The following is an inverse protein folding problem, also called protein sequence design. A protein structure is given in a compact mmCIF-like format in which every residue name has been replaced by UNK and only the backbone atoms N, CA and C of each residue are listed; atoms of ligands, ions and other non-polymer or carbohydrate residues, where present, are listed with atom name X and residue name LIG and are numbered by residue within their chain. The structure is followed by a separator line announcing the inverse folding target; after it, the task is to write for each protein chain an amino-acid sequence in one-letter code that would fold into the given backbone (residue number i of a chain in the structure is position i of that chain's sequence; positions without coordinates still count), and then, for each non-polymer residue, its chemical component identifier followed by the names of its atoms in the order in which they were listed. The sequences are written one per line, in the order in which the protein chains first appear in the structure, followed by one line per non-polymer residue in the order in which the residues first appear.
data_IF_319195166699
#
_entry.id   IF_319195166699
#
_cell.length_a   1.000
_cell.length_b   1.000
_cell.length_c   1.000
_cell.angle_alpha   90.00
_cell.angle_beta   90.00
_cell.angle_gamma   90.00
#
_symmetry.space_group_name_H-M   'P 1'
#
loop_
_entity.id
_entity.type
_entity.pdbx_description
1 polymer ?
#
# COMPACT_ATOMS: atom_id res chain seq x y z
N UNK A 1 -11.37 34.26 14.97
CA UNK A 1 -10.06 33.67 14.40
C UNK A 1 -10.20 33.94 12.76
N UNK A 2 -9.02 33.79 12.23
CA UNK A 2 -8.57 34.12 10.64
C UNK A 2 -9.05 33.10 10.37
N UNK A 3 -9.51 33.40 9.04
CA UNK A 3 -10.36 32.23 7.74
C UNK A 3 -9.49 30.65 7.64
N UNK A 4 -10.04 29.93 7.57
CA UNK A 4 -9.55 28.78 7.04
C UNK A 4 -9.41 28.37 5.63
N UNK A 5 -8.13 28.42 5.08
CA UNK A 5 -7.88 28.34 3.51
C UNK A 5 -7.05 27.44 2.60
N UNK A 6 -6.50 26.41 3.77
CA UNK A 6 -5.30 25.45 3.65
C UNK A 6 -5.61 25.00 4.57
N UNK A 7 -5.61 23.68 4.91
CA UNK A 7 -4.94 22.76 5.91
C UNK A 7 -3.75 21.72 5.24
N UNK A 8 -2.74 21.94 6.04
CA UNK A 8 -1.47 20.55 5.65
C UNK A 8 -1.62 19.77 7.03
N UNK A 9 -1.80 18.61 6.81
CA UNK A 9 -1.56 17.72 7.65
C UNK A 9 -0.92 16.13 7.61
N UNK A 10 -0.80 15.85 7.94
CA UNK A 10 0.24 14.32 8.14
C UNK A 10 -0.59 13.04 9.61
N UNK A 11 -0.45 11.96 9.25
CA UNK A 11 -1.20 11.72 10.07
C UNK A 11 -0.49 9.78 10.41
N UNK A 12 -0.39 9.71 11.46
CA UNK A 12 0.18 8.57 11.76
C UNK A 12 -0.71 7.16 12.58
N UNK A 13 -1.16 6.33 11.85
CA UNK A 13 -1.93 5.11 11.86
C UNK A 13 -1.56 3.50 12.55
N UNK A 14 -2.67 3.17 12.89
CA UNK A 14 -2.29 1.93 12.91
C UNK A 14 -3.23 0.80 12.41
N UNK A 15 -3.16 -0.08 11.97
CA UNK A 15 -4.23 -1.52 11.37
C UNK A 15 -3.56 -2.72 12.19
N UNK A 16 -4.14 -3.76 12.82
CA UNK A 16 -4.24 -5.20 12.17
C UNK A 16 -3.48 -5.83 10.71
N UNK A 17 -4.12 -4.94 9.72
CA UNK A 17 -3.47 -5.32 8.38
C UNK A 17 -2.05 -4.49 7.68
N UNK A 18 -1.26 -5.19 6.94
CA UNK A 18 -0.23 -4.54 6.10
C UNK A 18 -0.31 -3.83 5.28
N UNK A 19 -0.42 -2.62 4.99
CA UNK A 19 -0.66 -1.52 3.80
C UNK A 19 0.21 -2.17 2.44
N UNK A 20 1.07 -3.09 2.99
CA UNK A 20 1.96 -3.27 1.89
C UNK A 20 1.38 -3.95 0.93
N UNK A 21 0.59 -4.99 1.81
CA UNK A 21 -0.04 -6.48 1.26
C UNK A 21 -1.65 -6.20 0.58
N UNK A 22 -2.35 -5.21 1.39
CA UNK A 22 -3.29 -5.24 1.23
C UNK A 22 -4.08 -3.78 0.33
N UNK A 23 -2.85 -2.70 0.65
CA UNK A 23 -3.39 -1.79 -0.05
C UNK A 23 -4.18 -0.32 1.10
N UNK A 24 -4.30 0.40 0.50
CA UNK A 24 -4.83 1.65 1.55
C UNK A 24 -6.37 1.22 1.84
N UNK A 25 -7.58 1.08 1.20
CA UNK A 25 -8.68 0.90 1.18
C UNK A 25 -9.03 0.08 2.30
N UNK A 26 -8.52 -1.53 2.39
CA UNK A 26 -8.70 -2.54 2.80
C UNK A 26 -7.56 -2.19 4.62
N UNK A 27 -6.97 -2.00 4.24
CA UNK A 27 -5.79 -1.01 5.60
C UNK A 27 -6.62 -0.20 6.51
N UNK A 28 -7.53 1.18 6.16
CA UNK A 28 -7.99 1.77 6.53
C UNK A 28 -9.63 1.07 7.03
N UNK A 29 -9.91 0.15 6.30
CA UNK A 29 -11.27 -0.52 6.56
C UNK A 29 -11.05 -1.80 8.07
N UNK A 30 -9.79 -1.74 7.90
CA UNK A 30 -10.14 -3.18 9.24
C UNK A 30 -10.69 -2.47 10.25
N UNK A 31 -11.40 -3.46 10.99
CA UNK A 31 -11.58 -3.20 12.64
C UNK A 31 -11.07 -2.79 13.58
N UNK A 32 -9.50 -3.00 13.24
CA UNK A 32 -8.31 -2.80 13.89
C UNK A 32 -7.74 -1.25 13.59
N UNK A 33 -8.13 -0.64 12.73
CA UNK A 33 -7.80 0.74 11.98
C UNK A 33 -7.97 2.16 13.18
N UNK A 34 -7.10 2.94 13.79
CA UNK A 34 -6.69 3.50 14.78
C UNK A 34 -6.18 4.88 13.85
N UNK A 35 -6.54 5.86 13.94
CA UNK A 35 -5.33 7.28 13.78
C UNK A 35 -5.04 7.65 15.16
N UNK A 36 -3.58 7.68 14.94
CA UNK A 36 -2.86 7.47 16.70
C UNK A 36 -2.48 9.04 16.63
N UNK A 37 -1.66 10.00 16.19
CA UNK A 37 -1.05 11.01 15.90
C UNK A 37 -2.05 11.90 14.51
N UNK A 38 -2.76 13.21 14.94
CA UNK A 38 -2.83 13.79 13.71
C UNK A 38 -2.13 14.99 13.91
N UNK A 39 -1.25 15.19 13.37
CA UNK A 39 -0.42 16.41 12.95
C UNK A 39 -0.95 17.72 11.85
N UNK A 40 -1.03 18.40 12.14
CA UNK A 40 -1.67 19.85 11.17
C UNK A 40 -0.92 21.53 11.38
N UNK A 41 -1.31 21.83 10.02
CA UNK A 41 -1.12 23.54 10.23
C UNK A 41 -2.25 23.87 9.38
N UNK A 42 -2.63 25.56 9.94
CA UNK A 42 -3.75 26.16 9.53
C UNK A 42 -3.23 26.82 8.89
N UNK A 43 -3.11 26.92 7.68
CA UNK A 43 -2.81 28.27 6.40
C UNK A 43 -1.35 28.73 6.68
N UNK A 44 -0.67 27.65 6.49
CA UNK A 44 0.93 27.37 6.57
C UNK A 44 1.56 27.81 8.11
N UNK A 45 0.41 28.21 8.85
CA UNK A 45 0.99 28.51 10.46
C UNK A 45 1.84 27.72 11.22
N UNK A 46 1.42 27.60 12.49
CA UNK A 46 2.01 26.73 13.63
C UNK A 46 1.94 25.29 13.29
N UNK A 47 2.82 24.72 13.50
CA UNK A 47 2.43 23.09 13.63
C UNK A 47 2.00 22.06 14.92
N UNK A 48 0.68 21.48 14.74
CA UNK A 48 0.16 21.53 16.11
C UNK A 48 -0.20 19.59 15.99
N UNK A 49 -0.04 19.08 17.38
CA UNK A 49 -0.36 17.53 17.23
C UNK A 49 -1.76 17.25 17.67
N UNK A 50 -2.61 16.50 17.45
CA UNK A 50 -3.77 16.10 18.61
C UNK A 50 -3.27 14.47 18.58
N UNK A 51 -3.23 13.98 19.82
CA UNK A 51 -2.84 12.47 20.52
C UNK A 51 -4.20 12.13 20.00
N UNK A 52 -4.68 11.70 19.55
CA UNK A 52 -6.09 10.35 19.83
C UNK A 52 -5.82 9.56 20.42
N UNK A 53 -4.78 8.88 20.53
CA UNK A 53 -4.49 7.85 21.13
C UNK A 53 -4.53 7.54 22.44
N UNK A 54 -4.49 9.04 22.90
CA UNK A 54 -4.60 9.44 24.22
C UNK A 54 -5.74 10.14 24.71
N UNK A 55 -6.67 10.06 23.59
CA UNK A 55 -7.79 10.52 24.02
C UNK A 55 -8.15 12.08 23.64
N UNK A 56 -7.32 12.62 23.24
CA UNK A 56 -7.34 14.32 22.75
C UNK A 56 -8.56 13.98 21.72
N UNK A 57 -9.16 15.58 21.51
CA UNK A 57 -10.20 15.39 20.14
C UNK A 57 -10.22 16.10 19.12
N UNK A 58 -10.35 16.10 18.02
CA UNK A 58 -9.85 17.03 17.18
C UNK A 58 -11.08 18.33 17.03
N UNK A 59 -10.75 19.45 17.13
CA UNK A 59 -11.29 20.71 17.10
C UNK A 59 -12.18 20.96 15.92
N UNK A 60 -13.53 21.46 16.53
CA UNK A 60 -14.65 21.30 15.70
C UNK A 60 -14.61 22.33 14.24
N UNK A 61 -13.68 23.40 14.27
CA UNK A 61 -13.15 24.24 13.50
C UNK A 61 -11.96 23.37 12.43
N UNK A 62 -11.34 22.32 12.93
CA UNK A 62 -10.45 21.51 11.95
C UNK A 62 -11.60 20.55 11.49
N UNK A 63 -12.76 19.96 12.03
CA UNK A 63 -13.62 18.69 11.59
C UNK A 63 -14.43 19.30 10.42
N UNK A 64 -14.87 20.74 10.46
CA UNK A 64 -15.81 20.99 9.94
C UNK A 64 -14.70 22.03 8.11
N UNK A 65 -12.91 22.14 8.67
CA UNK A 65 -12.28 22.30 7.44
C UNK A 65 -12.05 21.25 6.76
N UNK A 66 -11.91 19.73 7.37
CA UNK A 66 -11.93 18.49 6.88
C UNK A 66 -13.16 18.12 5.78
N UNK A 67 -14.01 18.89 6.26
CA UNK A 67 -14.99 18.19 5.09
C UNK A 67 -15.64 19.33 4.25
N UNK A 68 -14.98 20.76 4.58
CA UNK A 68 -15.31 21.88 3.64
C UNK A 68 -14.28 21.61 2.27
N UNK A 69 -14.97 21.39 0.98
CA UNK A 69 -14.64 21.21 -0.60
C UNK A 69 -13.62 22.60 -0.52
N UNK A 70 -14.14 23.46 0.00
CA UNK A 70 -13.53 24.79 -0.81
C UNK A 70 -12.10 25.22 0.19
N UNK A 71 -12.11 24.64 1.21
CA UNK A 71 -10.56 24.70 2.16
C UNK A 71 -9.39 23.71 1.51
N UNK A 72 -8.45 24.22 0.89
CA UNK A 72 -7.43 22.92 0.40
C UNK A 72 -6.42 22.39 1.51
N UNK A 73 -6.79 21.13 1.24
CA UNK A 73 -6.30 20.31 1.91
C UNK A 73 -4.32 20.09 1.21
N UNK A 74 -3.92 19.59 1.98
CA UNK A 74 -2.37 19.28 1.67
C UNK A 74 -1.86 18.27 2.68
N UNK A 75 -1.32 16.98 2.09
CA UNK A 75 -0.30 16.04 2.54
C UNK A 75 0.82 15.57 1.82
N UNK A 76 1.49 15.19 2.21
CA UNK A 76 2.79 14.00 1.72
C UNK A 76 1.96 12.51 1.28
N UNK A 77 1.67 12.42 -0.28
CA UNK A 77 1.17 11.02 -0.54
C UNK A 77 -0.31 11.23 0.05
N UNK A 78 -1.37 12.70 -0.10
CA UNK A 78 -2.54 12.95 0.18
C UNK A 78 -3.57 11.63 -0.34
N UNK A 79 -3.25 11.00 -0.92
CA UNK A 79 -4.79 9.66 -0.75
C UNK A 79 -4.65 8.54 0.45
N UNK A 80 -3.08 8.59 0.95
CA UNK A 80 -3.04 8.46 2.06
C UNK A 80 -3.59 8.75 3.39
N UNK A 81 -3.86 10.31 3.11
CA UNK A 81 -4.44 10.92 4.55
C UNK A 81 -5.96 11.24 4.28
N UNK A 82 -6.28 11.18 2.89
CA UNK A 82 -7.87 11.48 2.68
C UNK A 82 -8.90 10.24 2.85
N UNK A 83 -7.98 8.89 2.82
CA UNK A 83 -8.69 7.43 2.76
C UNK A 83 -8.97 7.39 4.56
N UNK A 84 -7.57 7.22 4.84
CA UNK A 84 -7.83 7.36 5.89
C UNK A 84 -8.76 8.18 6.95
N UNK A 85 -8.71 9.70 6.68
CA UNK A 85 -9.80 10.00 7.31
C UNK A 85 -11.30 10.07 6.86
N UNK A 86 -12.00 9.53 5.73
CA UNK A 86 -12.70 9.41 5.24
C UNK A 86 -13.29 8.02 6.41
N UNK A 87 -12.44 6.56 6.67
CA UNK A 87 -13.14 5.91 7.26
C UNK A 87 -12.95 6.51 8.86
N UNK A 88 -12.15 7.10 9.19
CA UNK A 88 -12.19 7.70 10.49
C UNK A 88 -13.72 8.63 10.81
N UNK A 89 -13.79 9.76 10.15
CA UNK A 89 -14.96 10.55 9.99
C UNK A 89 -16.47 9.59 10.14
N UNK A 90 -16.73 9.19 9.39
CA UNK A 90 -17.64 8.08 8.95
C UNK A 90 -18.12 7.10 10.08
N UNK A 91 -16.89 6.72 10.96
CA UNK A 91 -16.88 5.76 12.36
C UNK A 91 -17.55 6.82 13.61
N UNK A 92 -16.50 8.16 13.18
CA UNK A 92 -16.64 8.52 14.59
C UNK A 92 -17.50 10.01 14.40
N UNK A 93 -17.97 10.57 13.57
CA UNK A 93 -18.48 11.41 13.17
C UNK A 93 -19.42 11.59 11.89
N UNK A 94 -20.39 10.52 11.74
CA UNK A 94 -21.28 9.95 10.88
C UNK A 94 -21.97 11.04 10.48
N UNK A 95 -22.95 11.81 11.40
CA UNK A 95 -23.51 12.79 11.17
C UNK A 95 -22.98 14.28 10.34
N UNK A 96 -21.35 14.78 10.32
CA UNK A 96 -20.79 15.13 9.79
C UNK A 96 -20.30 15.19 8.36
N UNK A 97 -20.27 13.76 8.10
CA UNK A 97 -19.46 13.17 6.75
C UNK A 97 -20.63 13.28 6.16
N UNK A 98 -20.13 14.11 4.59
CA UNK A 98 -20.81 14.12 3.64
C UNK A 98 -19.38 13.45 2.44
N UNK A 99 -19.84 12.44 1.72
CA UNK A 99 -19.64 12.31 0.14
C UNK A 99 -19.41 12.91 -0.57
N UNK A 100 -18.74 12.88 -1.93
CA UNK A 100 -19.17 13.29 -3.17
C UNK A 100 -19.64 12.59 -4.18
N UNK A 101 -20.05 13.32 -5.43
CA UNK A 101 -20.83 12.55 -6.28
C UNK A 101 -22.50 11.84 -5.97
N UNK A 102 -23.28 11.61 -6.83
CA UNK A 102 -24.46 11.12 -6.62
C UNK A 102 -25.07 9.78 -5.73
N UNK A 103 -25.72 10.26 -4.83
CA UNK A 103 -26.11 8.83 -4.07
C UNK A 103 -25.95 7.25 -4.58
N UNK A 104 -26.53 7.08 -5.90
CA UNK A 104 -26.19 6.05 -6.51
C UNK A 104 -24.73 5.68 -6.96
N UNK A 105 -23.72 6.54 -7.06
CA UNK A 105 -22.12 6.38 -7.25
C UNK A 105 -21.11 5.38 -6.24
N UNK A 106 -20.42 4.74 -6.17
CA UNK A 106 -20.01 3.88 -4.99
C UNK A 106 -18.83 4.54 -4.66
N UNK A 107 -18.94 5.63 -4.60
CA UNK A 107 -17.75 6.50 -3.75
C UNK A 107 -18.54 6.84 -2.52
N UNK A 108 -19.42 6.97 -2.11
CA UNK A 108 -20.20 7.45 -0.74
C UNK A 108 -19.40 7.26 0.44
N UNK A 109 -18.60 6.51 0.53
CA UNK A 109 -17.40 6.31 1.89
C UNK A 109 -16.45 7.67 1.68
N UNK A 110 -16.05 8.25 0.59
CA UNK A 110 -15.19 8.73 0.99
C UNK A 110 -15.00 10.28 1.03
N UNK A 111 -14.13 11.00 1.09
CA UNK A 111 -14.16 12.71 1.20
C UNK A 111 -13.70 13.34 -0.39
N UNK A 112 -14.15 14.11 -0.60
CA UNK A 112 -13.85 14.48 -2.67
C UNK A 112 -12.79 14.91 -2.38
N UNK A 113 -11.90 14.22 -3.76
CA UNK A 113 -10.14 14.65 -3.43
C UNK A 113 -10.31 15.52 -4.59
N UNK A 114 -11.30 16.79 -5.04
CA UNK A 114 -11.31 17.64 -5.44
C UNK A 114 -10.24 18.74 -4.91
N UNK A 115 -10.61 18.95 -3.74
CA UNK A 115 -10.00 19.52 -2.76
C UNK A 115 -9.16 19.30 -1.85
N UNK A 116 -7.98 18.48 -2.44
CA UNK A 116 -7.20 17.83 -1.96
C UNK A 116 -5.84 18.21 -2.83
N UNK A 117 -4.61 18.52 -2.36
CA UNK A 117 -3.40 18.34 -2.78
C UNK A 117 -2.64 17.23 -2.69
N UNK A 118 -1.33 16.64 -3.63
CA UNK A 118 -0.56 15.73 -2.80
C UNK A 118 1.44 16.71 -3.40
N UNK A 119 1.71 16.79 -2.01
CA UNK A 119 3.07 17.48 -2.20
C UNK A 119 4.22 16.12 -2.70
N UNK A 120 3.40 14.52 -3.22
CA UNK A 120 4.81 13.75 -3.30
C UNK A 120 4.03 14.03 -5.58
N UNK A 121 3.48 14.32 -5.74
CA UNK A 121 2.82 14.90 -6.86
C UNK A 121 3.78 15.98 -7.51
N UNK A 122 3.41 16.71 -6.80
CA UNK A 122 4.18 18.12 -7.05
C UNK A 122 5.99 17.88 -7.05
N UNK A 123 6.34 16.87 -6.52
CA UNK A 123 7.81 16.39 -6.29
C UNK A 123 7.93 15.93 -7.34
N UNK A 124 7.24 14.88 -7.81
CA UNK A 124 7.05 14.04 -9.08
C UNK A 124 7.09 15.07 -9.94
N UNK A 125 6.20 16.00 -10.42
CA UNK A 125 6.32 16.70 -11.52
C UNK A 125 7.50 17.79 -11.91
N UNK A 126 8.54 17.94 -10.54
CA UNK A 126 9.46 18.46 -10.29
C UNK A 126 10.81 17.53 -10.77
N UNK A 127 10.86 16.19 -11.41
CA UNK A 127 11.66 15.50 -11.17
C UNK A 127 12.27 15.26 -9.86
N UNK A 128 11.38 15.39 -9.25
CA UNK A 128 12.49 14.71 -7.33
C UNK A 128 12.32 13.41 -6.73
N UNK A 129 12.47 13.20 -5.67
CA UNK A 129 12.46 11.95 -5.33
C UNK A 129 10.90 11.65 -4.97
N UNK A 130 10.36 10.50 -5.03
CA UNK A 130 8.97 10.06 -4.09
C UNK A 130 8.70 10.05 -2.79
N UNK A 131 9.80 9.90 -2.25
CA UNK A 131 9.52 9.79 -0.95
C UNK A 131 9.75 11.52 0.35
N UNK A 132 9.87 11.40 0.99
CA UNK A 132 9.40 12.91 2.12
C UNK A 132 10.98 12.99 2.53
N UNK A 133 11.42 11.87 2.96
CA UNK A 133 12.92 11.71 2.94
C UNK A 133 13.95 12.20 1.71
N UNK A 134 13.65 11.54 0.80
CA UNK A 134 14.50 12.03 -0.15
C UNK A 134 14.43 13.23 -0.86
N UNK A 135 13.07 13.80 -0.73
CA UNK A 135 12.99 15.38 -1.81
C UNK A 135 13.47 16.33 -0.34
N UNK A 136 13.56 15.76 0.93
CA UNK A 136 14.03 16.40 2.18
C UNK A 136 15.16 16.42 1.92
N UNK A 137 16.27 15.49 1.56
CA UNK A 137 17.77 15.27 1.65
C UNK A 137 18.16 15.84 0.06
N UNK A 138 17.55 15.91 -1.04
CA UNK A 138 17.95 16.71 -2.45
C UNK A 138 17.54 18.36 -1.74
N UNK A 139 16.69 18.93 -1.12
CA UNK A 139 16.33 20.41 -1.29
C UNK A 139 16.47 20.51 -0.01
N UNK A 140 17.37 19.89 0.81
CA UNK A 140 18.01 20.27 2.13
C UNK A 140 16.66 20.86 2.82
N UNK A 141 15.85 20.12 2.93
CA UNK A 141 14.55 21.17 3.84
C UNK A 141 14.69 20.37 5.38
N UNK A 142 15.61 19.62 5.97
CA UNK A 142 15.57 19.03 7.32
C UNK A 142 17.04 18.34 7.70
N UNK A 143 17.21 18.72 8.78
CA UNK A 143 18.71 18.27 9.48
C UNK A 143 17.86 16.39 9.19
N UNK A 144 19.12 15.86 8.62
CA UNK A 144 18.77 14.06 8.57
C UNK A 144 19.11 13.43 10.09
N UNK A 145 17.98 12.89 10.53
CA UNK A 145 17.25 11.85 11.66
C UNK A 145 16.41 11.03 11.17
N UNK A 146 16.17 10.51 10.13
CA UNK A 146 15.14 10.04 9.18
C UNK A 146 14.79 8.32 10.16
N UNK A 147 15.96 8.08 10.55
CA UNK A 147 16.27 6.56 11.29
C UNK A 147 15.60 6.20 12.14
N UNK A 148 15.32 7.05 13.24
CA UNK A 148 14.49 7.08 14.44
C UNK A 148 13.14 6.83 14.34
N UNK A 149 12.47 7.98 12.98
CA UNK A 149 11.10 7.67 12.72
C UNK A 149 10.24 6.30 11.88
N UNK A 150 11.46 5.34 11.44
CA UNK A 150 10.70 4.56 11.12
C UNK A 150 11.04 3.48 11.57
N UNK A 151 11.94 3.35 12.63
CA UNK A 151 11.55 2.21 14.22
C UNK A 151 10.17 2.81 15.01
N UNK A 152 10.20 4.16 15.31
CA UNK A 152 8.90 4.75 15.53
C UNK A 152 7.83 4.38 15.05
N UNK A 153 7.53 4.57 13.92
CA UNK A 153 6.25 3.78 12.65
C UNK A 153 6.18 2.23 13.39
N UNK A 154 7.56 1.53 13.20
CA UNK A 154 6.98 0.20 12.67
C UNK A 154 6.75 -0.55 14.14
N UNK A 155 7.11 0.40 15.60
CA UNK A 155 6.71 0.17 16.93
C UNK A 155 5.07 0.44 17.00
N UNK A 156 4.86 1.47 16.51
CA UNK A 156 3.49 1.97 17.20
C UNK A 156 1.98 1.71 16.22
N UNK A 157 3.09 1.98 14.50
CA UNK A 157 1.53 1.58 13.50
C UNK A 157 1.44 0.06 12.95
N UNK A 158 2.45 -0.64 13.09
CA UNK A 158 2.21 -2.19 12.85
C UNK A 158 2.05 -3.11 14.07
N UNK A 159 2.13 -4.39 13.90
CA UNK A 159 1.47 -5.16 14.81
C UNK A 159 3.21 -5.82 14.98
N UNK A 160 3.24 -5.98 16.70
CA UNK A 160 4.12 -6.91 17.41
C UNK A 160 4.28 -8.35 17.01
N UNK A 161 5.47 -8.81 16.72
CA UNK A 161 5.35 -10.23 17.54
C UNK A 161 5.45 -10.67 18.89
N UNK A 162 4.20 -11.36 19.26
CA UNK A 162 4.78 -11.60 20.75
C UNK A 162 6.13 -12.81 21.28
N UNK A 163 6.60 -11.60 22.29
CA UNK A 163 7.98 -11.77 22.62
C UNK A 163 8.27 -12.72 24.39
N UNK A 164 8.80 -13.22 24.69
CA UNK A 164 8.74 -12.88 26.20
C UNK A 164 8.88 -11.48 26.66
N UNK A 165 10.08 -11.15 26.29
CA UNK A 165 10.54 -9.42 26.36
C UNK A 165 9.15 -8.19 26.37
N UNK A 166 8.47 -8.95 25.08
CA UNK A 166 7.07 -7.58 25.50
C UNK A 166 5.95 -8.17 26.03
N UNK A 167 6.10 -9.04 26.66
CA UNK A 167 4.76 -9.86 27.86
C UNK A 167 3.80 -10.62 26.76
N UNK A 168 4.50 -11.07 25.31
CA UNK A 168 3.32 -11.51 24.47
C UNK A 168 2.61 -10.61 23.93
N UNK A 169 2.82 -9.30 23.77
CA UNK A 169 2.23 -8.31 23.01
C UNK A 169 1.66 -8.55 21.89
N UNK A 170 0.76 -8.30 20.80
CA UNK A 170 0.86 -7.96 19.77
C UNK A 170 0.17 -7.23 19.21
N UNK A 171 0.51 -5.86 19.97
CA UNK A 171 0.81 -4.47 19.18
C UNK A 171 1.20 -3.71 20.51
N UNK A 172 2.24 -2.64 20.34
CA UNK A 172 2.58 -1.60 21.55
C UNK A 172 1.48 -0.24 20.94
N UNK A 173 1.07 -0.07 22.80
CA UNK A 173 0.42 1.23 22.79
C UNK A 173 0.91 2.52 23.40
N UNK A 174 0.98 3.17 23.54
CA UNK A 174 1.46 4.45 24.28
C UNK A 174 2.26 4.55 25.50
N UNK A 175 1.51 4.02 26.28
CA UNK A 175 1.77 3.34 27.57
C UNK A 175 2.85 2.49 27.64
N UNK A 176 3.32 1.68 26.75
CA UNK A 176 4.54 0.82 26.91
C UNK A 176 5.90 1.11 26.80
N UNK A 177 5.92 2.56 26.29
CA UNK A 177 7.04 3.47 26.06
C UNK A 177 6.63 4.78 26.04
N UNK A 178 6.08 5.73 26.68
CA UNK A 178 6.18 7.16 27.11
C UNK A 178 7.12 8.14 26.42
N UNK A 179 8.12 7.31 26.14
CA UNK A 179 9.22 8.00 25.75
C UNK A 179 9.35 7.84 24.09
N UNK A 180 9.46 6.74 23.90
CA UNK A 180 9.25 6.55 22.30
C UNK A 180 8.01 7.29 21.86
N UNK A 181 6.59 7.60 22.53
CA UNK A 181 5.77 7.88 22.24
C UNK A 181 5.58 10.08 22.41
N UNK A 182 6.93 10.31 22.73
CA UNK A 182 7.17 11.65 22.88
C UNK A 182 7.76 12.19 21.52
N UNK A 183 8.92 11.47 21.17
CA UNK A 183 9.41 11.39 20.24
C UNK A 183 8.77 11.02 18.68
N UNK A 184 7.75 9.98 19.28
CA UNK A 184 6.90 9.82 17.93
C UNK A 184 5.58 11.61 17.47
N UNK A 185 5.42 12.41 18.28
CA UNK A 185 5.08 13.19 18.30
C UNK A 185 5.76 14.51 17.64
N UNK A 186 7.21 14.53 18.20
CA UNK A 186 7.72 15.44 17.63
C UNK A 186 8.23 15.06 16.05
N UNK A 187 8.48 13.58 15.30
CA UNK A 187 7.90 13.06 14.44
C UNK A 187 7.51 13.47 13.50
N UNK A 188 5.74 13.49 13.93
CA UNK A 188 4.61 13.79 13.22
C UNK A 188 4.35 15.21 12.98
N UNK A 189 5.11 16.27 14.19
CA UNK A 189 5.08 17.84 14.01
C UNK A 189 6.06 17.50 12.65
N UNK A 190 7.67 17.25 12.91
CA UNK A 190 8.19 17.46 11.73
C UNK A 190 8.17 17.17 10.53
N UNK A 191 7.36 15.95 10.15
CA UNK A 191 6.80 15.59 8.72
C UNK A 191 5.73 17.25 8.15
N UNK A 192 4.99 17.37 8.99
CA UNK A 192 4.10 18.49 8.07
C UNK A 192 4.93 20.23 7.92
N UNK A 193 6.02 20.07 9.10
CA UNK A 193 7.19 20.92 8.59
C UNK A 193 8.09 21.23 7.54
N UNK A 194 8.41 19.60 6.85
CA UNK A 194 9.00 19.23 5.77
C UNK A 194 8.53 19.43 4.96
N UNK A 195 7.02 19.34 5.14
CA UNK A 195 6.04 19.15 3.65
C UNK A 195 5.77 21.18 3.73
N UNK A 196 5.53 21.70 4.90
CA UNK A 196 5.26 22.87 4.42
C UNK A 196 6.59 23.41 3.99
N UNK A 197 7.98 23.37 4.28
CA UNK A 197 9.41 23.75 3.87
C UNK A 197 9.11 23.65 2.48
N UNK A 198 8.61 22.25 1.99
CA UNK A 198 8.94 21.54 0.40
C UNK A 198 8.25 22.33 -0.31
N UNK A 199 6.37 23.27 -0.43
CA UNK A 199 5.71 23.75 -0.48
C UNK A 199 6.47 25.05 -0.91
N UNK A 200 6.60 25.55 -0.13
CA UNK A 200 7.43 27.34 -0.18
C UNK A 200 8.66 27.02 -0.86
N UNK A 201 9.38 25.93 -0.86
CA UNK A 201 10.56 25.79 -1.54
C UNK A 201 10.29 25.65 -3.35
N UNK A 202 8.83 25.08 -3.29
CA UNK A 202 8.33 24.84 -4.68
C UNK A 202 7.62 25.54 -5.05
N UNK A 203 7.03 26.52 -4.52
CA UNK A 203 5.82 27.82 -5.09
C UNK A 203 6.12 28.69 -6.09
N UNK A 204 7.50 28.96 -6.26
CA UNK A 204 7.46 29.07 -7.71
C UNK A 204 7.31 28.30 -9.03
N UNK A 205 7.32 27.06 -8.73
CA UNK A 205 7.15 26.21 -9.91
C UNK A 205 6.01 25.48 -9.76
N UNK A 206 4.67 26.08 -9.66
CA UNK A 206 3.46 25.71 -9.83
C UNK A 206 3.15 24.55 -10.39
N UNK A 207 2.46 23.14 -10.00
CA UNK A 207 2.41 22.16 -10.70
C UNK A 207 0.74 22.83 -11.70
N UNK A 208 0.95 22.78 -12.96
CA UNK A 208 -0.27 22.92 -13.76
C UNK A 208 -1.50 22.26 -13.31
N UNK A 209 -2.45 23.11 -13.53
CA UNK A 209 -3.91 23.18 -12.95
C UNK A 209 -4.72 21.40 -13.17
N UNK A 210 -4.37 21.31 -15.63
CA UNK A 210 -4.74 20.11 -15.83
C UNK A 210 -3.85 19.03 -15.46
N UNK A 211 -2.88 19.02 -14.22
CA UNK A 211 -1.88 17.72 -13.60
C UNK A 211 -2.87 17.41 -12.62
N UNK A 212 -3.27 18.45 -12.00
CA UNK A 212 -4.14 18.23 -11.05
C UNK A 212 -5.52 18.02 -10.88
N UNK A 213 -5.93 18.13 -12.33
CA UNK A 213 -7.61 17.62 -12.56
C UNK A 213 -6.86 15.75 -13.53
N UNK A 214 -5.88 15.51 -13.90
CA UNK A 214 -5.75 14.43 -13.75
C UNK A 214 -5.17 13.24 -12.41
N UNK A 215 -4.44 14.12 -11.68
CA UNK A 215 -4.44 13.26 -10.09
C UNK A 215 -5.89 13.10 -9.75
N UNK A 216 -7.08 14.37 -9.61
CA UNK A 216 -7.83 14.31 -8.69
C UNK A 216 -9.04 12.76 -9.60
N UNK A 217 -8.96 13.28 -10.81
CA UNK A 217 -9.49 11.66 -11.63
C UNK A 217 -9.08 10.18 -11.21
N UNK A 218 -7.75 10.22 -11.26
CA UNK A 218 -7.11 9.11 -10.42
C UNK A 218 -7.69 8.76 -9.31
N UNK A 219 -7.66 9.79 -8.26
CA UNK A 219 -7.86 9.28 -7.14
C UNK A 219 -9.88 9.19 -7.30
N UNK A 220 -10.68 9.74 -7.76
CA UNK A 220 -11.90 9.72 -7.87
C UNK A 220 -12.27 7.62 -8.91
N UNK A 221 -11.78 7.69 -9.78
CA UNK A 221 -11.51 5.45 -10.29
C UNK A 221 -10.86 4.97 -9.63
N UNK A 222 -9.94 5.08 -8.20
CA UNK A 222 -9.35 4.44 -7.32
C UNK A 222 -10.65 3.91 -6.34
N UNK A 223 -11.08 5.82 -5.73
CA UNK A 223 -12.14 5.52 -4.72
C UNK A 223 -13.78 4.37 -5.44
N UNK A 224 -13.81 4.57 -7.07
CA UNK A 224 -14.90 3.79 -7.28
C UNK A 224 -14.47 1.83 -7.64
N UNK A 225 -13.75 2.36 -7.79
CA UNK A 225 -12.83 0.55 -8.13
C UNK A 225 -13.75 0.12 -9.27
N UNK A 226 -13.23 -1.57 -8.76
CA UNK A 226 -13.82 -2.25 -10.45
C UNK A 226 -14.60 -3.48 -9.72
N UNK A 227 -16.10 -3.79 -10.26
CA UNK A 227 -17.00 -4.35 -10.02
C UNK A 227 -16.59 -5.51 -10.49
N UNK A 228 -16.05 -7.11 -9.48
CA UNK A 228 -16.08 -8.28 -9.71
C UNK A 228 -17.28 -9.30 -9.95
N UNK A 229 -17.35 -10.02 -10.99
CA UNK A 229 -17.89 -11.30 -11.02
C UNK A 229 -17.24 -12.00 -9.76
N UNK A 230 -17.50 -12.41 -8.63
CA UNK A 230 -17.01 -13.32 -7.55
C UNK A 230 -17.03 -15.08 -8.26
N UNK A 231 -18.10 -15.04 -8.75
CA UNK A 231 -18.72 -16.36 -9.62
C UNK A 231 -17.42 -16.61 -10.17
N UNK A 232 -17.72 -15.76 -11.32
CA UNK A 232 -16.35 -16.27 -11.93
C UNK A 232 -14.62 -16.27 -11.73
N UNK A 233 -14.43 -15.30 -10.86
CA UNK A 233 -13.33 -15.14 -9.95
C UNK A 233 -13.06 -16.65 -9.04
N UNK A 234 -13.68 -17.09 -8.10
CA UNK A 234 -13.81 -18.49 -7.56
C UNK A 234 -13.74 -19.42 -8.94
N UNK A 235 -14.44 -19.48 -9.54
CA UNK A 235 -14.78 -20.66 -10.73
C UNK A 235 -12.97 -20.67 -11.08
N UNK A 236 -12.87 -19.63 -12.19
CA UNK A 236 -11.03 -19.93 -11.81
C UNK A 236 -10.43 -20.22 -11.62
N UNK A 237 -10.41 -19.61 -9.94
CA UNK A 237 -9.60 -20.42 -9.04
C UNK A 237 -9.73 -21.90 -8.95
N UNK A 238 -11.20 -22.18 -8.79
CA UNK A 238 -11.10 -23.95 -8.81
C UNK A 238 -10.66 -24.63 -9.92
N UNK A 239 -10.46 -24.47 -11.32
CA UNK A 239 -10.24 -24.50 -12.13
C UNK A 239 -8.73 -24.30 -12.53
N UNK A 240 -7.88 -23.50 -11.95
CA UNK A 240 -6.57 -23.65 -11.65
C UNK A 240 -6.29 -24.15 -10.87
N UNK A 241 -6.43 -24.61 -9.67
CA UNK A 241 -6.37 -25.63 -8.51
C UNK A 241 -6.56 -26.88 -9.22
N UNK A 242 -7.38 -27.08 -9.72
CA UNK A 242 -7.41 -28.71 -10.61
C UNK A 242 -6.76 -28.89 -11.44
N UNK A 243 -6.36 -27.90 -12.41
CA UNK A 243 -5.37 -28.29 -13.34
C UNK A 243 -3.98 -28.45 -13.01
N UNK A 244 -3.74 -27.63 -11.72
CA UNK A 244 -2.64 -28.08 -10.88
C UNK A 244 -2.31 -29.41 -10.78
N UNK A 245 -3.69 -29.86 -9.52
CA UNK A 245 -3.57 -31.73 -9.40
C UNK A 245 -3.13 -32.21 -10.04
N UNK A 246 -4.08 -31.97 -11.61
CA UNK A 246 -3.95 -32.90 -12.54
C UNK A 246 -2.13 -33.16 -13.40
N UNK A 247 -1.78 -31.96 -13.64
CA UNK A 247 -0.27 -31.22 -14.54
C UNK A 247 0.78 -32.34 -13.08
N UNK A 248 0.47 -31.74 -11.80
CA UNK A 248 1.01 -32.61 -10.90
C UNK A 248 1.25 -33.86 -11.17
N UNK A 249 0.36 -34.59 -11.13
CA UNK A 249 -0.05 -35.90 -11.42
C UNK A 249 0.64 -36.84 -12.33
N UNK A 250 0.22 -36.26 -13.15
CA UNK A 250 1.22 -36.47 -14.83
C UNK A 250 2.48 -36.64 -14.74
N UNK A 251 2.86 -35.64 -14.20
CA UNK A 251 4.35 -35.03 -14.11
C UNK A 251 4.94 -36.23 -12.98
N UNK A 252 4.47 -36.26 -12.46
CA UNK A 252 4.66 -37.82 -10.64
C UNK A 252 4.68 -39.14 -12.12
N UNK A 253 3.47 -39.33 -12.73
CA UNK A 253 3.65 -40.41 -13.71
C UNK A 253 4.90 -40.24 -14.10
N UNK A 254 5.15 -39.45 -15.19
CA UNK A 254 5.95 -39.56 -16.01
C UNK A 254 7.78 -39.28 -15.70
N UNK A 255 7.92 -38.62 -14.89
CA UNK A 255 9.20 -38.54 -14.20
C UNK A 255 9.29 -39.33 -12.77
N UNK A 256 8.12 -39.82 -12.22
CA UNK A 256 8.59 -40.85 -11.20
C UNK A 256 9.02 -39.74 -9.75
N UNK A 257 8.71 -38.64 -9.87
CA UNK A 257 9.92 -37.51 -9.40
C UNK A 257 8.69 -37.73 -7.64
N UNK A 258 9.22 -37.64 -6.60
CA UNK A 258 8.07 -37.21 -5.58
C UNK A 258 8.19 -35.51 -5.75
N UNK A 259 8.60 -35.05 -5.94
CA UNK A 259 8.33 -33.31 -6.38
C UNK A 259 8.96 -32.94 -7.22
N UNK A 260 8.05 -32.72 -8.25
CA UNK A 260 8.04 -32.40 -9.51
C UNK A 260 7.77 -30.95 -9.51
N UNK A 261 7.58 -29.76 -8.12
CA UNK A 261 7.70 -28.61 -7.99
C UNK A 261 8.99 -28.64 -7.41
N UNK A 262 9.65 -29.52 -7.74
CA UNK A 262 11.64 -29.30 -7.63
C UNK A 262 12.40 -29.06 -8.50
N UNK A 263 12.60 -27.67 -9.02
CA UNK A 263 13.58 -27.28 -9.88
C UNK A 263 14.81 -27.49 -10.33
N UNK A 264 15.00 -28.41 -8.98
CA UNK A 264 16.65 -29.04 -8.74
C UNK A 264 16.35 -30.68 -9.03
N UNK A 265 15.51 -31.62 -8.62
CA UNK A 265 14.60 -32.68 -9.12
C UNK A 265 14.77 -32.49 -10.67
N UNK A 266 14.27 -31.31 -11.13
CA UNK A 266 13.20 -31.76 -12.76
C UNK A 266 14.64 -31.45 -13.88
N UNK A 267 15.59 -30.78 -12.86
CA UNK A 267 16.74 -30.85 -13.39
C UNK A 267 17.66 -31.81 -13.61
N UNK A 268 17.63 -32.38 -12.58
CA UNK A 268 18.89 -33.58 -12.19
C UNK A 268 17.77 -35.00 -13.71
N UNK A 269 16.87 -35.04 -13.40
CA UNK A 269 15.80 -35.95 -14.13
C UNK A 269 16.64 -35.56 -15.79
N UNK A 270 16.12 -34.37 -16.45
CA UNK A 270 16.41 -33.94 -17.64
C UNK A 270 17.44 -34.63 -17.95
N UNK A 271 18.34 -33.90 -17.10
CA UNK A 271 20.41 -34.77 -17.29
C UNK A 271 20.16 -35.93 -17.24
N UNK A 272 20.06 -36.88 -16.78
CA UNK A 272 19.62 -38.55 -16.77
C UNK A 272 18.80 -38.75 -17.71
N UNK A 273 18.02 -38.27 -18.41
CA UNK A 273 17.08 -38.18 -19.52
C UNK A 273 18.61 -37.54 -21.03
N UNK A 274 19.31 -37.28 -20.77
CA UNK A 274 19.89 -36.77 -22.23
C UNK A 274 20.07 -35.46 -22.07
N UNK A 275 19.44 -34.71 -21.15
CA UNK A 275 19.32 -33.15 -21.70
C UNK A 275 19.29 -32.57 -20.66
N UNK A 276 20.60 -31.82 -20.77
CA UNK A 276 21.28 -30.44 -19.82
C UNK A 276 20.96 -29.10 -20.26
N UNK A 277 20.62 -28.77 -18.84
CA UNK A 277 19.90 -27.02 -19.10
C UNK A 277 19.96 -26.56 -17.78
N UNK A 278 20.27 -24.95 -17.75
CA UNK A 278 20.78 -24.34 -16.64
C UNK A 278 19.48 -23.73 -16.10
N UNK A 279 18.53 -23.33 -16.77
CA UNK A 279 17.07 -23.29 -16.44
C UNK A 279 16.19 -23.96 -16.76
N UNK A 280 14.75 -23.90 -16.21
CA UNK A 280 13.16 -24.59 -16.55
C UNK A 280 12.66 -23.77 -17.37
N UNK A 281 13.05 -22.52 -17.55
CA UNK A 281 11.90 -21.44 -18.36
C UNK A 281 11.30 -21.56 -19.52
N UNK A 282 10.39 -21.04 -19.49
CA UNK A 282 9.84 -21.37 -21.23
C UNK A 282 10.62 -21.32 -22.29
N UNK A 283 11.87 -20.48 -22.41
CA UNK A 283 12.36 -20.47 -23.86
C UNK A 283 13.82 -21.73 -23.58
N UNK A 284 14.06 -21.31 -22.44
CA UNK A 284 15.52 -22.85 -22.13
C UNK A 284 13.87 -24.29 -22.42
N UNK A 285 13.15 -24.58 -22.02
CA UNK A 285 12.06 -25.94 -22.27
C UNK A 285 11.93 -25.84 -23.71
N UNK A 286 11.55 -24.99 -24.13
CA UNK A 286 11.33 -24.62 -26.16
C UNK A 286 12.38 -25.20 -26.67
N UNK A 287 13.34 -24.76 -26.73
CA UNK A 287 15.25 -24.91 -26.90
C UNK A 287 15.10 -26.77 -27.09
N UNK A 288 15.21 -27.23 -25.97
CA UNK A 288 15.32 -28.39 -25.62
C UNK A 288 14.15 -29.50 -25.73
N UNK A 289 13.47 -29.01 -26.66
CA UNK A 289 12.33 -29.68 -27.29
C UNK A 289 12.57 -30.00 -28.51
N UNK A 290 13.50 -29.52 -29.28
CA UNK A 290 14.18 -29.77 -30.04
C UNK A 290 15.22 -31.14 -30.28
N UNK A 291 16.05 -31.42 -29.24
CA UNK A 291 16.90 -32.16 -29.12
C UNK A 291 16.31 -33.34 -28.54
N UNK A 292 15.59 -33.56 -28.39
CA UNK A 292 14.49 -34.56 -27.40
C UNK A 292 14.15 -36.36 -28.24
N UNK A 293 15.28 -37.04 -28.27
CA UNK A 293 14.74 -38.59 -28.97
C UNK A 293 13.78 -39.08 -28.28
N UNK A 294 13.34 -39.16 -27.05
CA UNK A 294 12.31 -39.64 -26.53
C UNK A 294 10.74 -39.24 -26.02
N UNK A 295 10.02 -40.09 -26.27
CA UNK A 295 8.28 -39.30 -26.68
C UNK A 295 8.26 -39.13 -25.01
N UNK A 296 8.52 -39.84 -24.12
CA UNK A 296 8.75 -39.33 -22.14
C UNK A 296 8.82 -38.25 -21.82
N UNK A 297 10.64 -38.43 -22.68
CA UNK A 297 10.88 -37.12 -22.22
C UNK A 297 10.57 -35.41 -22.93
N UNK A 298 10.02 -36.16 -23.86
CA UNK A 298 9.07 -34.69 -24.71
C UNK A 298 7.89 -34.76 -24.01
N UNK A 299 7.22 -35.27 -23.38
CA UNK A 299 5.95 -34.77 -22.68
C UNK A 299 6.33 -34.04 -21.56
N UNK A 300 7.38 -34.90 -20.63
CA UNK A 300 8.04 -34.15 -19.62
C UNK A 300 8.12 -32.85 -19.32
N UNK A 301 9.37 -32.45 -20.84
CA UNK A 301 9.50 -31.35 -20.75
C UNK A 301 8.24 -30.17 -21.15
N UNK A 302 7.20 -30.82 -21.98
CA UNK A 302 5.91 -30.00 -22.13
C UNK A 302 4.98 -29.69 -20.91
N UNK A 303 5.25 -30.80 -19.66
CA UNK A 303 4.44 -30.46 -18.54
C UNK A 303 5.79 -29.64 -17.52
N UNK A 304 6.67 -29.67 -17.60
CA UNK A 304 7.67 -28.86 -17.13
C UNK A 304 7.30 -27.28 -17.28
N UNK A 305 7.61 -26.77 -18.76
CA UNK A 305 7.06 -25.54 -19.50
C UNK A 305 5.67 -25.08 -19.13
N UNK A 306 4.54 -25.80 -18.87
CA UNK A 306 3.59 -25.66 -18.16
C UNK A 306 3.21 -24.68 -16.73
N UNK A 307 3.87 -26.20 -16.03
CA UNK A 307 4.32 -25.70 -14.68
C UNK A 307 4.98 -24.47 -14.50
N UNK A 308 6.35 -24.28 -15.37
CA UNK A 308 7.25 -23.30 -14.58
C UNK A 308 6.27 -22.03 -15.17
N UNK A 309 5.28 -21.88 -16.58
CA UNK A 309 4.64 -20.75 -16.66
C UNK A 309 3.36 -20.17 -16.10
N UNK A 310 2.97 -21.39 -15.20
CA UNK A 310 1.53 -21.42 -14.32
C UNK A 310 2.57 -21.01 -13.29
N UNK A 311 3.27 -21.46 -12.46
CA UNK A 311 4.21 -20.60 -11.69
C UNK A 311 5.15 -19.32 -11.71
N UNK A 312 5.29 -18.81 -13.02
CA UNK A 312 5.60 -17.37 -13.23
C UNK A 312 4.20 -16.34 -13.07
N UNK A 313 2.95 -16.92 -13.71
CA UNK A 313 1.64 -16.52 -13.69
C UNK A 313 1.32 -16.33 -11.68
N UNK A 314 1.87 -17.42 -11.15
CA UNK A 314 1.48 -17.34 -9.76
C UNK A 314 2.45 -16.49 -8.79
N UNK A 315 3.77 -16.72 -9.46
CA UNK A 315 4.94 -15.86 -8.63
C UNK A 315 4.45 -13.93 -8.82
N UNK A 316 4.18 -13.79 -10.38
CA UNK A 316 3.56 -12.70 -10.72
C UNK A 316 2.41 -12.23 -10.11
N UNK A 317 1.45 -13.22 -9.69
CA UNK A 317 0.46 -12.73 -8.59
C UNK A 317 -0.01 -13.13 -7.79
N UNK A 318 1.77 -13.83 -6.61
CA UNK A 318 1.86 -14.21 -5.18
C UNK A 318 2.23 -13.09 -4.64
N UNK A 319 2.69 -12.08 -5.30
CA UNK A 319 2.78 -11.12 -4.39
C UNK A 319 1.73 -10.02 -4.20
N UNK A 320 0.79 -10.04 -4.93
CA UNK A 320 -0.79 -9.74 -5.49
C UNK A 320 -2.08 -10.37 -4.94
N UNK A 321 -2.01 -11.10 -4.14
CA UNK A 321 -3.10 -11.94 -3.60
C UNK A 321 -4.22 -10.33 -4.15
N UNK A 322 -4.99 -10.69 -4.90
CA UNK A 322 -5.95 -9.78 -4.82
C UNK A 322 -6.79 -9.85 -3.91
N UNK A 323 -6.98 -8.35 -3.18
CA UNK A 323 -8.31 -8.09 -2.17
C UNK A 323 -9.09 -9.28 -2.51
N UNK A 324 -9.54 -9.77 -1.19
CA UNK A 324 -11.01 -10.15 -1.09
C UNK A 324 -11.99 -8.84 -0.97
N UNK A 325 -12.30 -8.36 -2.12
CA UNK A 325 -13.50 -7.37 -2.12
C UNK A 325 -14.57 -7.34 -1.22
#
# INVERSE_FOLDING_TARGET
MEEIKSLSLDLETYSDLDLSKCGIYRYAESPGFEILLFGYAINGGEVKVIDLALGEKIPEEILNALIDDNITKWAFNASFERICLSYWLRKHYPDNFSSYSISDDTVGGYLDPSSWRCSMIWSAYMGLPLSLEGVGAVLKLGEQKLKEGKDLIRYFCVPCKPTKVNGGRTRNLPEHDMTKWYLFKKYNIRDVEVEHALKNRLENYPVPEFVWEEYHLDQEINDRGILLDMGVVENAISFDEKSKDELNAAMKALTNLENPNSVTQVKQWLSDNGIETESLGEKECRSSYKDCIRGSTRCAITSAAAIEKQRQKISGHAEHRLPRW
#
